data_IF_003488379036
#
_entry.id   IF_003488379036
#
_cell.length_a   1.000
_cell.length_b   1.000
_cell.length_c   1.000
_cell.angle_alpha   90.00
_cell.angle_beta   90.00
_cell.angle_gamma   90.00
#
_symmetry.space_group_name_H-M   'P 1'
#
loop_
_entity.id
_entity.type
_entity.pdbx_description
1 polymer ?
#
# COMPACT_ATOMS: atom_id res chain seq x y z
N UNK A 1 -16.25 -18.64 5.97
CA UNK A 1 -16.39 -17.84 6.05
C UNK A 1 -17.20 -17.05 5.29
N UNK A 2 -18.83 -16.85 6.17
CA UNK A 2 -19.73 -15.92 5.21
C UNK A 2 -19.69 -15.04 4.98
N UNK A 3 -18.70 -14.25 4.65
CA UNK A 3 -18.44 -12.93 4.59
C UNK A 3 -17.37 -12.77 3.44
N UNK A 4 -16.36 -13.77 2.89
CA UNK A 4 -15.49 -13.93 2.42
C UNK A 4 -13.53 -13.72 3.05
N UNK A 5 -12.71 -13.28 2.46
CA UNK A 5 -11.43 -12.75 2.81
C UNK A 5 -11.65 -11.35 2.91
N UNK A 6 -11.41 -10.63 4.03
CA UNK A 6 -11.30 -9.56 4.46
C UNK A 6 -9.88 -8.88 3.52
N UNK A 7 -10.02 -7.75 2.67
CA UNK A 7 -8.96 -7.16 2.18
C UNK A 7 -8.49 -5.48 2.93
N UNK A 8 -7.01 -5.68 3.36
CA UNK A 8 -6.60 -4.34 4.00
C UNK A 8 -5.79 -3.62 2.07
N UNK A 9 -6.63 -2.75 2.44
CA UNK A 9 -6.35 -1.52 0.57
C UNK A 9 -5.84 -0.35 1.25
N UNK A 10 -4.54 -0.52 0.63
CA UNK A 10 -3.80 1.24 0.96
C UNK A 10 -3.84 1.73 -0.60
N UNK A 11 -4.27 3.01 -0.37
CA UNK A 11 -4.58 3.35 -2.01
C UNK A 11 -3.17 4.76 -2.30
N UNK A 12 -3.07 4.73 -3.50
CA UNK A 12 -1.56 6.12 -3.43
C UNK A 12 -2.26 7.39 -3.55
N UNK A 13 -0.85 7.83 -2.96
CA UNK A 13 -1.01 9.36 -2.68
C UNK A 13 -1.73 10.09 -3.33
N UNK A 14 -2.61 11.11 -2.92
CA UNK A 14 -3.34 12.01 -3.32
C UNK A 14 -3.04 13.86 -2.64
N UNK A 15 -2.03 13.40 -1.90
CA UNK A 15 -1.12 14.63 -1.44
C UNK A 15 -0.24 15.27 -2.20
N UNK A 16 -0.56 16.08 -3.36
CA UNK A 16 0.20 17.35 -3.90
C UNK A 16 0.18 18.71 -3.43
N UNK A 17 1.30 18.95 -2.80
CA UNK A 17 1.23 20.26 -1.85
C UNK A 17 1.70 20.90 -3.08
N UNK A 18 1.22 21.95 -3.22
CA UNK A 18 2.17 23.38 -3.68
C UNK A 18 3.53 23.66 -3.45
N UNK A 19 4.51 24.14 -4.26
CA UNK A 19 5.90 24.60 -3.97
C UNK A 19 6.32 25.35 -2.22
N UNK A 20 6.65 24.45 -1.24
CA UNK A 20 6.48 25.29 -0.25
C UNK A 20 5.88 24.57 0.76
N UNK A 21 4.83 23.71 0.28
CA UNK A 21 3.99 23.24 1.62
C UNK A 21 4.23 22.19 2.21
N UNK A 22 3.44 21.15 2.55
CA UNK A 22 3.62 20.41 3.75
C UNK A 22 3.74 19.40 2.77
N UNK A 23 4.76 18.41 3.84
CA UNK A 23 5.69 17.03 3.07
C UNK A 23 4.86 16.03 3.64
N UNK A 24 3.84 16.41 4.32
CA UNK A 24 2.83 15.14 5.20
C UNK A 24 1.30 16.09 4.75
N UNK A 25 0.37 15.35 4.61
CA UNK A 25 -1.25 15.55 4.69
C UNK A 25 -1.73 16.09 5.91
N UNK A 26 -2.84 16.77 5.92
CA UNK A 26 -3.24 16.69 7.02
C UNK A 26 -4.61 16.26 6.69
N UNK A 27 -4.87 15.33 7.34
CA UNK A 27 -6.27 13.87 7.61
C UNK A 27 -7.61 14.84 7.90
N UNK A 28 -7.37 16.09 8.74
CA UNK A 28 -8.67 16.81 8.83
C UNK A 28 -8.81 17.66 7.56
N UNK A 29 -8.05 18.19 6.43
CA UNK A 29 -8.22 18.74 5.46
C UNK A 29 -9.30 18.20 4.76
N UNK A 30 -10.36 18.78 4.65
CA UNK A 30 -11.65 18.92 3.92
C UNK A 30 -11.29 18.60 2.29
N UNK A 31 -10.86 19.12 1.45
CA UNK A 31 -9.88 18.93 0.27
C UNK A 31 -9.41 17.77 -0.07
N UNK A 32 -8.28 17.47 1.39
CA UNK A 32 -7.42 16.07 1.18
C UNK A 32 -8.92 14.55 1.23
N UNK A 33 -9.94 15.01 2.39
CA UNK A 33 -10.39 13.78 2.52
C UNK A 33 -11.82 13.90 1.02
N UNK A 34 -11.64 15.02 0.22
CA UNK A 34 -12.19 14.88 -0.91
C UNK A 34 -11.45 13.98 -1.80
N UNK A 35 -10.16 14.44 -1.98
CA UNK A 35 -9.43 13.66 -2.84
C UNK A 35 -8.99 12.28 -2.61
N UNK A 36 -9.50 11.80 -1.49
CA UNK A 36 -8.99 10.48 -1.26
C UNK A 36 -9.97 9.81 -1.44
N UNK A 37 -11.34 10.16 -1.72
CA UNK A 37 -12.35 9.17 -2.21
C UNK A 37 -12.42 8.70 -3.55
N UNK A 38 -11.52 9.23 -4.59
CA UNK A 38 -10.86 9.15 -5.74
C UNK A 38 -10.47 7.61 -6.26
N UNK A 39 -9.47 7.55 -5.49
CA UNK A 39 -9.11 6.02 -5.58
C UNK A 39 -9.67 5.13 -5.09
N UNK A 40 -10.58 5.21 -3.43
CA UNK A 40 -10.97 4.63 -2.88
C UNK A 40 -11.89 3.71 -3.58
N UNK A 41 -12.91 4.95 -4.71
CA UNK A 41 -13.96 5.09 -5.53
C UNK A 41 -13.58 3.72 -6.77
N UNK A 42 -12.32 3.80 -7.22
CA UNK A 42 -12.24 3.63 -8.40
C UNK A 42 -10.87 2.05 -8.79
N UNK A 43 -10.53 2.09 -7.41
CA UNK A 43 -9.65 1.23 -7.10
C UNK A 43 -9.93 0.13 -6.43
N UNK A 44 -10.27 0.24 -5.10
CA UNK A 44 -10.68 -0.57 -3.75
C UNK A 44 -11.74 -1.86 -4.42
N UNK A 45 -12.88 -1.26 -5.52
CA UNK A 45 -14.16 -1.86 -5.64
C UNK A 45 -13.63 -3.49 -6.51
N UNK A 46 -12.26 -3.45 -6.93
CA UNK A 46 -11.69 -4.26 -7.59
C UNK A 46 -11.20 -5.63 -6.85
N UNK A 47 -11.74 -5.39 -5.70
CA UNK A 47 -11.22 -6.60 -4.21
C UNK A 47 -12.65 -6.58 -3.70
N UNK A 48 -13.81 -6.22 -3.83
CA UNK A 48 -14.89 -6.20 -3.56
C UNK A 48 -15.47 -7.84 -3.43
N UNK A 49 -15.52 -8.49 -4.66
CA UNK A 49 -15.28 -10.17 -5.14
C UNK A 49 -14.40 -11.38 -3.51
N UNK A 50 -13.88 -10.60 -3.26
CA UNK A 50 -13.30 -11.21 -2.28
C UNK A 50 -13.70 -11.06 -0.81
N UNK A 51 -13.95 -10.07 -0.60
CA UNK A 51 -14.69 -9.33 0.90
C UNK A 51 -14.81 -8.21 1.12
N UNK A 52 -14.91 -7.89 2.48
CA UNK A 52 -15.13 -6.05 2.97
C UNK A 52 -13.75 -5.63 2.69
N UNK A 53 -13.38 -4.51 1.87
CA UNK A 53 -12.52 -4.16 2.03
C UNK A 53 -12.25 -2.49 3.04
N UNK A 54 -11.32 -2.90 3.59
CA UNK A 54 -11.08 -1.82 4.84
C UNK A 54 -9.70 -0.99 3.90
N UNK A 55 -9.69 0.31 4.35
CA UNK A 55 -8.28 1.19 4.26
C UNK A 55 -8.45 2.51 5.32
N UNK A 56 -7.55 2.87 5.44
CA UNK A 56 -7.06 3.71 6.42
C UNK A 56 -7.43 5.49 5.93
N UNK A 57 -7.19 5.93 6.49
CA UNK A 57 -6.64 7.16 6.47
C UNK A 57 -6.02 7.61 6.98
N UNK A 58 -4.18 7.82 6.08
CA UNK A 58 -3.14 8.16 6.91
C UNK A 58 -2.56 9.74 6.37
N UNK A 59 -1.76 10.28 6.77
CA UNK A 59 -1.37 10.95 6.60
C UNK A 59 0.15 11.49 5.75
N UNK A 60 -0.68 11.11 4.45
CA UNK A 60 0.47 10.65 3.13
C UNK A 60 1.22 11.32 2.88
N UNK A 61 2.75 10.89 2.56
CA UNK A 61 3.71 11.64 2.42
C UNK A 61 3.57 12.15 0.78
N UNK A 62 3.86 13.44 1.00
CA UNK A 62 3.67 14.37 -0.34
C UNK A 62 4.34 13.74 -2.22
N UNK A 63 3.60 13.80 -2.76
CA UNK A 63 4.05 13.00 -4.18
C UNK A 63 5.68 13.19 -4.54
N UNK A 64 6.12 14.74 -4.24
CA UNK A 64 7.51 14.73 -4.42
C UNK A 64 8.55 14.54 -3.69
N UNK A 65 8.13 13.41 -2.43
CA UNK A 65 9.57 12.88 -2.01
C UNK A 65 10.12 11.79 -2.59
N UNK A 66 9.62 11.26 -4.02
CA UNK A 66 9.81 10.84 -5.21
C UNK A 66 10.89 11.17 -6.04
N UNK A 67 10.35 12.71 -6.12
CA UNK A 67 11.31 13.70 -7.03
C UNK A 67 12.37 14.89 -6.71
N UNK A 68 12.24 13.92 -5.29
CA UNK A 68 14.07 14.75 -5.02
C UNK A 68 14.75 13.66 -4.04
N UNK A 69 16.13 14.09 -3.72
CA UNK A 69 16.89 13.16 -3.08
C UNK A 69 16.66 13.11 -1.79
N UNK A 70 16.50 11.65 -1.18
CA UNK A 70 16.44 12.03 0.38
C UNK A 70 17.10 12.64 1.17
N UNK A 71 15.81 13.23 2.52
CA UNK A 71 16.99 13.91 3.65
C UNK A 71 15.86 13.82 4.86
N UNK A 72 16.26 14.37 5.82
CA UNK A 72 15.90 14.22 7.03
C UNK A 72 14.26 14.58 6.90
N UNK A 73 13.95 15.45 6.36
CA UNK A 73 12.57 15.86 6.34
C UNK A 73 11.67 14.99 5.41
N UNK A 74 11.91 14.46 4.31
CA UNK A 74 11.33 13.28 3.71
C UNK A 74 11.40 12.33 3.97
N UNK A 75 12.17 11.95 4.65
CA UNK A 75 12.30 10.91 5.51
C UNK A 75 11.22 10.47 6.59
N UNK A 76 11.15 11.50 7.26
CA UNK A 76 10.02 12.20 8.61
C UNK A 76 8.76 12.03 8.10
N UNK A 77 8.37 12.66 6.99
CA UNK A 77 7.17 12.59 6.18
C UNK A 77 6.69 11.16 5.73
N UNK A 78 7.27 10.39 5.20
CA UNK A 78 7.30 8.77 4.99
C UNK A 78 7.19 7.94 5.91
N UNK A 79 7.75 8.44 7.11
CA UNK A 79 8.18 7.22 8.18
C UNK A 79 6.38 7.66 9.13
N UNK A 80 5.97 9.11 9.17
CA UNK A 80 4.77 9.10 9.95
C UNK A 80 3.49 8.51 9.09
N UNK A 81 4.03 8.61 7.84
CA UNK A 81 2.76 8.12 6.61
C UNK A 81 2.97 6.83 6.50
N UNK A 82 3.94 5.93 6.85
CA UNK A 82 4.18 4.34 7.71
C UNK A 82 3.63 3.99 8.79
N UNK A 83 3.82 4.38 9.60
CA UNK A 83 3.31 4.62 10.99
C UNK A 83 1.64 4.62 10.88
N UNK A 84 1.17 5.60 10.74
CA UNK A 84 -0.55 5.41 9.95
C UNK A 84 -0.68 4.39 9.88
N UNK A 85 -0.34 3.92 8.48
CA UNK A 85 -0.47 2.85 7.89
C UNK A 85 -0.64 1.13 8.53
N UNK A 86 0.51 1.37 9.63
CA UNK A 86 0.91 0.06 10.40
C UNK A 86 0.01 0.15 11.76
N UNK A 87 -0.64 1.36 12.17
CA UNK A 87 -1.36 1.08 13.46
C UNK A 87 -3.03 1.37 12.36
N UNK A 88 -3.49 1.24 11.39
CA UNK A 88 -4.56 0.46 11.01
C UNK A 88 -4.81 -0.35 10.71
N UNK A 89 -2.95 -1.22 10.18
CA UNK A 89 -3.78 -2.51 9.61
C UNK A 89 -3.90 -3.52 11.45
N UNK A 90 -3.18 -3.07 12.47
CA UNK A 90 -3.11 -3.73 14.05
C UNK A 90 -4.61 -3.41 14.00
N UNK A 91 -5.66 -1.98 13.88
CA UNK A 91 -7.15 -2.18 13.94
C UNK A 91 -8.01 -3.40 13.44
N UNK A 92 -7.01 -3.25 11.70
CA UNK A 92 -7.78 -4.09 10.58
C UNK A 92 -7.79 -5.87 11.64
N UNK A 93 -6.76 -5.85 12.02
CA UNK A 93 -6.44 -7.03 12.58
C UNK A 93 -7.73 -7.58 13.46
N UNK A 94 -7.46 -6.30 14.70
CA UNK A 94 -8.29 -6.83 15.90
C UNK A 94 -9.92 -6.79 15.41
N UNK A 95 -10.53 -5.72 13.94
CA UNK A 95 -11.71 -5.87 13.46
C UNK A 95 -12.03 -7.41 12.73
N UNK A 96 -10.99 -8.43 12.26
CA UNK A 96 -11.37 -9.31 11.21
C UNK A 96 -11.17 -10.75 12.22
N UNK A 97 -10.63 -10.22 13.89
CA UNK A 97 -10.69 -11.35 14.46
C UNK A 97 -9.18 -12.14 14.61
N UNK A 98 -8.76 -13.17 15.19
CA UNK A 98 -7.49 -13.97 15.61
C UNK A 98 -7.89 -15.10 14.25
N UNK A 99 -6.68 -15.57 14.04
CA UNK A 99 -6.94 -16.36 12.98
C UNK A 99 -7.70 -16.41 11.68
N UNK A 100 -8.31 -14.84 11.30
CA UNK A 100 -8.62 -14.82 10.13
C UNK A 100 -7.61 -14.94 8.89
N UNK A 101 -7.89 -15.32 7.50
CA UNK A 101 -6.96 -14.97 6.38
C UNK A 101 -7.68 -13.34 6.08
N UNK A 102 -7.01 -13.10 5.20
CA UNK A 102 -6.48 -11.63 4.98
C UNK A 102 -5.95 -11.52 3.78
N UNK A 103 -5.98 -10.52 2.84
CA UNK A 103 -5.60 -9.90 1.61
C UNK A 103 -4.73 -9.14 1.79
N UNK A 104 -3.58 -8.34 1.60
CA UNK A 104 -3.31 -6.60 1.33
C UNK A 104 -3.38 -6.33 -0.25
N UNK A 105 -3.48 -5.04 -0.38
CA UNK A 105 -3.93 -4.51 -1.56
C UNK A 105 -3.14 -3.18 -1.66
N UNK A 106 -2.34 -2.57 -2.50
CA UNK A 106 -1.15 -1.30 -2.13
C UNK A 106 -1.63 -0.82 -3.93
N UNK A 107 -1.50 0.54 -3.59
CA UNK A 107 -1.23 1.66 -4.78
C UNK A 107 0.12 2.02 -4.45
N UNK A 108 0.73 2.47 -6.16
CA UNK A 108 1.91 3.33 -5.51
C UNK A 108 3.02 3.45 -4.02
N UNK A 109 2.60 4.62 -3.54
CA UNK A 109 2.97 4.71 -2.03
C UNK A 109 2.36 3.89 -0.97
N UNK A 110 1.09 3.06 -1.43
CA UNK A 110 0.52 2.50 -0.74
C UNK A 110 1.06 1.01 -0.52
N UNK A 111 2.03 0.66 -2.13
CA UNK A 111 2.63 -0.67 -1.98
C UNK A 111 3.65 -0.62 -1.24
N UNK A 112 4.93 0.28 -1.68
CA UNK A 112 5.75 0.95 -0.43
C UNK A 112 5.88 0.63 1.14
N UNK A 113 4.60 1.30 1.71
CA UNK A 113 4.44 0.76 3.18
C UNK A 113 4.03 -0.50 3.50
N UNK A 114 2.82 -1.27 2.27
CA UNK A 114 2.63 -2.46 2.26
C UNK A 114 3.91 -3.22 2.59
N UNK A 115 4.64 -3.34 1.62
CA UNK A 115 6.00 -4.03 1.67
C UNK A 115 6.74 -4.03 2.69
N UNK A 116 7.20 -2.37 2.91
CA UNK A 116 7.84 -2.11 4.29
C UNK A 116 7.37 -2.76 5.85
N UNK A 117 5.35 -3.41 5.54
CA UNK A 117 4.76 -3.60 6.92
C UNK A 117 5.35 -5.52 6.83
N UNK A 118 5.24 -6.01 5.95
CA UNK A 118 5.58 -7.30 5.10
C UNK A 118 7.32 -8.03 5.54
N UNK A 119 7.85 -7.13 4.79
CA UNK A 119 9.66 -7.32 5.84
C UNK A 119 9.62 -6.76 6.79
N UNK A 120 9.08 -5.81 7.71
CA UNK A 120 9.99 -5.14 8.97
C UNK A 120 8.75 -5.55 10.29
N UNK A 121 7.34 -6.03 10.04
CA UNK A 121 6.19 -6.07 11.08
C UNK A 121 5.28 -6.98 10.78
N UNK A 122 4.98 -7.28 9.42
CA UNK A 122 4.21 -9.17 9.93
C UNK A 122 5.31 -9.91 10.75
N UNK A 123 4.74 -10.52 11.59
CA UNK A 123 4.91 -11.84 12.43
C UNK A 123 4.63 -13.43 11.66
N UNK A 124 5.51 -14.56 11.61
CA UNK A 124 5.38 -15.30 10.89
C UNK A 124 4.27 -15.79 10.90
N UNK A 125 2.95 -15.69 12.29
CA UNK A 125 2.01 -16.13 12.74
C UNK A 125 0.56 -15.16 11.41
N UNK A 126 0.90 -14.01 11.45
CA UNK A 126 0.73 -13.59 10.82
C UNK A 126 0.40 -13.66 8.84
N UNK A 127 2.07 -13.81 8.49
CA UNK A 127 2.31 -14.43 7.35
C UNK A 127 1.57 -15.40 6.45
N UNK A 128 1.24 -16.18 8.09
CA UNK A 128 0.05 -17.83 7.47
C UNK A 128 -0.90 -17.57 7.30
N UNK A 129 -1.42 -16.15 7.51
CA UNK A 129 -3.05 -16.00 7.43
C UNK A 129 -3.16 -14.72 6.01
N UNK A 130 -1.75 -14.56 5.63
CA UNK A 130 -2.12 -13.92 4.36
C UNK A 130 -2.61 -14.64 2.83
N UNK A 131 -3.25 -14.47 2.60
CA UNK A 131 -3.69 -15.04 1.17
C UNK A 131 -2.62 -14.24 -0.62
N UNK A 132 -2.63 -13.15 -0.09
CA UNK A 132 -1.97 -12.68 -1.19
C UNK A 132 -1.75 -11.51 -0.95
N UNK A 133 -0.64 -10.77 -1.77
CA UNK A 133 -0.23 -9.50 -1.27
C UNK A 133 -0.05 -8.56 -3.22
N UNK A 134 -1.16 -7.78 -3.35
CA UNK A 134 -1.06 -7.40 -4.72
C UNK A 134 -0.33 -5.59 -4.32
N UNK A 135 0.67 -5.77 -5.18
CA UNK A 135 1.97 -4.76 -4.44
C UNK A 135 1.63 -3.93 -6.18
N UNK A 136 1.36 -2.82 -6.53
CA UNK A 136 0.53 -2.55 -7.56
C UNK A 136 1.27 -1.06 -7.77
N UNK A 137 1.86 -0.52 -8.85
CA UNK A 137 2.60 0.38 -9.22
C UNK A 137 4.09 0.94 -8.60
N UNK A 138 4.58 -0.33 -8.21
CA UNK A 138 6.08 0.29 -7.56
C UNK A 138 6.93 -0.69 -8.06
N UNK A 139 8.36 -0.80 -8.06
CA UNK A 139 8.94 -1.55 -8.49
C UNK A 139 9.26 -2.61 -6.81
N UNK A 140 9.23 -4.06 -6.88
CA UNK A 140 9.36 -4.78 -5.73
C UNK A 140 10.35 -5.75 -5.89
N UNK A 141 11.73 -5.72 -5.21
CA UNK A 141 12.53 -6.90 -5.68
C UNK A 141 12.68 -7.59 -4.71
N UNK A 142 12.07 -8.78 -6.16
CA UNK A 142 11.92 -10.24 -5.55
C UNK A 142 12.71 -11.07 -4.54
N UNK A 143 14.15 -10.69 -4.38
CA UNK A 143 15.27 -11.27 -3.46
C UNK A 143 14.75 -10.28 -2.49
N UNK A 144 14.66 -9.07 -2.10
CA UNK A 144 14.48 -8.77 -0.80
C UNK A 144 13.15 -8.82 -0.17
N UNK A 145 12.18 -8.55 -0.83
CA UNK A 145 10.43 -9.43 0.03
C UNK A 145 10.53 -10.49 0.80
N UNK A 146 9.97 -10.62 1.69
CA UNK A 146 9.83 -11.51 2.61
C UNK A 146 8.71 -12.78 2.06
N UNK A 147 8.13 -12.37 1.03
CA UNK A 147 7.15 -14.14 0.63
C UNK A 147 7.51 -13.32 -0.71
N UNK A 148 7.54 -15.22 -1.30
CA UNK A 148 7.53 -15.26 -2.75
C UNK A 148 6.70 -14.67 -3.57
N UNK A 149 6.81 -14.72 -4.66
CA UNK A 149 5.63 -14.04 -6.17
C UNK A 149 5.14 -15.24 -6.25
N UNK A 150 3.76 -15.01 -6.80
CA UNK A 150 2.87 -15.81 -6.80
C UNK A 150 3.03 -16.88 -8.23
N UNK A 151 3.08 -17.86 -8.14
CA UNK A 151 3.63 -18.82 -9.45
C UNK A 151 2.18 -19.82 -10.17
N UNK A 152 1.13 -19.54 -9.08
CA UNK A 152 -0.18 -20.36 -9.92
C UNK A 152 -1.03 -19.74 -9.07
N UNK A 153 -2.37 -19.91 -9.60
CA UNK A 153 -3.65 -19.14 -9.51
C UNK A 153 -3.62 -19.61 -7.59
N UNK A 154 -4.02 -20.74 -7.42
CA UNK A 154 -4.12 -21.49 -6.43
C UNK A 154 -3.55 -21.10 -5.13
N UNK A 155 -1.91 -20.42 -5.08
CA UNK A 155 -1.31 -20.49 -4.20
C UNK A 155 -1.14 -19.07 -3.10
N UNK A 156 -0.80 -19.49 -2.31
CA UNK A 156 -1.07 -17.97 -0.79
C UNK A 156 -0.01 -17.93 -0.12
N UNK A 157 0.00 -16.63 0.55
CA UNK A 157 1.26 -16.23 1.51
C UNK A 157 2.24 -15.63 0.21
N UNK A 158 1.81 -15.39 -1.02
CA UNK A 158 3.03 -15.02 -2.09
C UNK A 158 2.16 -13.25 -2.57
N UNK A 159 3.33 -13.35 -3.25
CA UNK A 159 2.67 -11.68 -3.92
C UNK A 159 2.51 -11.39 -5.45
N UNK A 160 1.69 -10.45 -5.70
CA UNK A 160 0.84 -10.28 -7.10
C UNK A 160 1.97 -8.52 -7.34
N UNK A 161 2.84 -8.40 -8.62
CA UNK A 161 2.75 -6.90 -8.56
C UNK A 161 3.01 -6.55 -10.04
N UNK A 162 2.66 -5.22 -10.55
CA UNK A 162 2.98 -5.19 -11.76
C UNK A 162 2.95 -3.57 -11.90
N UNK A 163 3.51 -2.76 -12.90
CA UNK A 163 3.42 -1.15 -13.54
C UNK A 163 2.64 -1.05 -14.82
N UNK A 164 2.04 0.00 -15.02
CA UNK A 164 1.27 -0.13 -16.13
C UNK A 164 2.24 1.12 -16.70
N UNK A 165 2.64 1.19 -18.39
CA UNK A 165 3.46 2.26 -19.03
C UNK A 165 2.52 2.49 -20.44
N UNK A 166 2.36 3.82 -20.68
CA UNK A 166 2.10 4.08 -22.01
C UNK A 166 2.72 3.17 -22.70
N UNK A 167 2.11 2.87 -24.18
CA UNK A 167 2.94 2.27 -25.16
C UNK A 167 4.10 2.85 -25.52
N UNK A 168 5.09 2.72 -26.00
CA UNK A 168 6.60 3.88 -26.54
C UNK A 168 6.71 4.55 -25.10
N UNK A 169 6.55 3.92 -23.92
CA UNK A 169 7.34 5.08 -22.82
C UNK A 169 8.76 4.94 -22.52
N UNK A 170 9.47 5.39 -22.50
CA UNK A 170 10.79 5.46 -22.06
C UNK A 170 10.61 5.33 -20.35
N UNK A 171 11.09 3.94 -20.16
CA UNK A 171 11.63 3.58 -18.75
C UNK A 171 12.33 4.05 -18.39
N UNK A 172 12.62 4.78 -17.45
CA UNK A 172 14.13 5.37 -16.63
C UNK A 172 14.59 4.56 -15.75
N UNK A 173 15.64 4.59 -15.31
CA UNK A 173 16.81 3.79 -14.24
C UNK A 173 15.74 3.39 -13.21
N UNK A 174 15.05 4.79 -12.21
CA UNK A 174 14.26 4.74 -11.44
C UNK A 174 12.87 3.84 -11.45
N UNK A 175 12.98 3.11 -12.99
CA UNK A 175 11.91 2.07 -12.93
C UNK A 175 11.93 0.65 -13.22
N UNK A 176 13.36 0.57 -13.48
CA UNK A 176 14.11 -0.65 -14.11
C UNK A 176 14.64 -1.36 -12.60
N UNK A 177 14.94 -0.25 -11.37
CA UNK A 177 15.48 -1.22 -10.43
C UNK A 177 14.62 -1.74 -9.59
N UNK A 178 14.08 -3.24 -9.75
CA UNK A 178 13.53 -3.96 -9.05
C UNK A 178 13.96 -5.34 -9.20
#
# INVERSE_FOLDING_TARGET
>A
NQFGVPVFFVYPTVHFPEKGGSWSADISDPEYQAAVITPIKYQAPAFNVAGPVFTPYYRQAAYQVYNVAPNPTTARAYRIAYEDVKAAFDQFLVEIGPGSPFILAGHSQGTDHLEHLINSYLTPAQLDRLVVAYLIGMPIDQCKIAIPICETETQTGCFCSWRTYAEGAEITNRMEES
#
